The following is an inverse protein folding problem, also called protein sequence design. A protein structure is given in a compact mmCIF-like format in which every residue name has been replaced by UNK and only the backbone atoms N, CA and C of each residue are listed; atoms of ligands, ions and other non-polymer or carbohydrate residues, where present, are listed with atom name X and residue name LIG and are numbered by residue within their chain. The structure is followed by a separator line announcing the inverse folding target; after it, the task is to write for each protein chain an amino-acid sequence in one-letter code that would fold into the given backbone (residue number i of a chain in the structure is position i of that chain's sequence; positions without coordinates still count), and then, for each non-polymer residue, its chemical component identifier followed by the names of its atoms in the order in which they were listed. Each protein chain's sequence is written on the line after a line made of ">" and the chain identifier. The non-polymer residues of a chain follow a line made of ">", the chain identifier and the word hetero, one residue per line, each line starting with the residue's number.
data_IF_825981322155
#
_entry.id   IF_825981322155
#
_cell.length_a   1.000
_cell.length_b   1.000
_cell.length_c   1.000
_cell.angle_alpha   90.00
_cell.angle_beta   90.00
_cell.angle_gamma   90.00
#
_symmetry.space_group_name_H-M   'P 1'
#
loop_
_entity.id
_entity.type
_entity.pdbx_description
1 polymer ?
#
# COMPACT_ATOMS: atom_id res chain seq x y z
N UNK A 1 -18.07 18.76 9.41
CA UNK A 1 -17.06 17.35 9.34
C UNK A 1 -17.48 16.93 7.93
N UNK A 2 -16.62 16.33 6.96
CA UNK A 2 -16.63 15.64 6.13
C UNK A 2 -16.65 14.20 6.21
N UNK A 3 -17.04 13.44 5.51
CA UNK A 3 -16.31 12.39 5.66
C UNK A 3 -14.66 11.55 5.60
N UNK A 4 -14.12 12.34 4.99
CA UNK A 4 -12.85 12.13 4.69
C UNK A 4 -12.45 12.56 5.64
N UNK A 5 -12.39 13.61 6.09
CA UNK A 5 -12.04 14.40 7.91
C UNK A 5 -12.41 13.28 8.89
N UNK A 6 -12.98 12.64 8.78
CA UNK A 6 -13.67 11.63 9.79
C UNK A 6 -13.04 10.56 9.94
N UNK A 7 -12.48 10.00 8.81
CA UNK A 7 -11.60 8.99 8.33
C UNK A 7 -10.10 9.26 8.65
N UNK A 8 -9.97 10.31 8.16
CA UNK A 8 -8.18 10.48 8.56
C UNK A 8 -8.20 10.63 9.76
N UNK A 9 -9.22 11.01 10.92
CA UNK A 9 -8.83 11.11 12.08
C UNK A 9 -8.36 9.97 12.74
N UNK A 10 -8.95 8.54 12.08
CA UNK A 10 -8.87 7.29 12.49
C UNK A 10 -7.27 6.99 11.99
N UNK A 11 -6.71 7.48 11.18
CA UNK A 11 -5.39 7.32 10.65
C UNK A 11 -3.85 7.00 11.87
N UNK A 12 -4.29 7.61 12.68
CA UNK A 12 -3.43 7.65 13.70
C UNK A 12 -3.80 6.87 15.60
N UNK A 13 -4.81 6.03 15.67
CA UNK A 13 -5.04 5.51 16.58
C UNK A 13 -4.90 4.19 16.31
N UNK A 14 -3.90 3.89 17.57
CA UNK A 14 -3.01 2.12 17.91
C UNK A 14 -3.48 1.66 18.63
N UNK A 15 -4.78 2.03 19.71
CA UNK A 15 -5.01 1.57 20.59
C UNK A 15 -6.48 0.72 19.62
N UNK A 16 -6.87 -0.77 20.19
CA UNK A 16 -7.74 -1.10 19.53
C UNK A 16 -9.34 -0.65 19.97
N UNK A 17 -9.51 -0.01 21.62
CA UNK A 17 -10.45 -0.04 21.61
C UNK A 17 -10.95 1.19 21.33
N UNK A 18 -9.85 2.35 21.67
CA UNK A 18 -9.82 3.37 21.02
C UNK A 18 -10.95 3.80 19.61
N UNK A 19 -9.94 2.62 18.66
CA UNK A 19 -10.37 2.78 17.24
C UNK A 19 -11.64 2.01 16.84
N UNK A 20 -11.84 1.00 18.01
CA UNK A 20 -13.37 0.61 17.90
C UNK A 20 -14.59 1.55 18.54
N UNK A 21 -14.20 2.76 19.65
CA UNK A 21 -14.78 3.66 19.84
C UNK A 21 -15.15 4.57 18.60
N UNK A 22 -13.89 4.92 17.93
CA UNK A 22 -13.72 6.33 16.88
C UNK A 22 -14.98 5.29 15.80
N UNK A 23 -14.56 4.24 15.60
CA UNK A 23 -15.57 3.85 14.11
C UNK A 23 -17.03 3.74 15.04
N UNK A 24 -17.17 3.49 15.61
CA UNK A 24 -18.74 3.29 16.27
C UNK A 24 -19.12 4.77 16.16
N UNK A 25 -19.09 6.38 16.29
CA UNK A 25 -19.08 7.39 16.01
C UNK A 25 -19.41 7.47 14.70
N UNK A 26 -18.97 6.98 13.00
CA UNK A 26 -19.06 6.94 12.21
C UNK A 26 -20.37 5.89 11.41
N UNK A 27 -21.58 6.69 10.90
CA UNK A 27 -22.17 6.00 10.06
C UNK A 27 -21.69 4.72 9.43
N UNK A 28 -22.39 3.38 9.75
CA UNK A 28 -22.30 2.47 8.96
C UNK A 28 -22.10 2.38 7.44
N UNK A 29 -22.72 3.05 6.53
CA UNK A 29 -22.34 3.29 5.30
C UNK A 29 -21.17 3.62 4.80
N UNK A 30 -20.97 5.19 5.61
CA UNK A 30 -20.00 5.74 5.49
C UNK A 30 -18.50 5.02 5.89
N UNK A 31 -18.69 4.14 6.70
CA UNK A 31 -17.48 3.32 7.35
C UNK A 31 -17.43 2.02 6.04
N UNK A 32 -18.35 1.88 5.67
CA UNK A 32 -17.94 0.89 4.70
C UNK A 32 -17.61 0.89 3.47
N UNK A 33 -17.80 2.85 3.08
CA UNK A 33 -17.70 3.07 1.84
C UNK A 33 -16.02 3.29 1.85
N UNK A 34 -15.73 3.82 3.33
CA UNK A 34 -13.99 3.81 3.29
C UNK A 34 -13.46 2.60 4.14
N UNK A 35 -13.81 1.78 4.55
CA UNK A 35 -13.35 0.58 4.22
C UNK A 35 -13.18 -0.15 2.70
N UNK A 36 -14.29 0.15 1.72
CA UNK A 36 -14.19 -0.22 0.64
C UNK A 36 -13.12 0.17 -0.36
N UNK A 37 -12.77 1.85 -0.17
CA UNK A 37 -11.83 2.80 -0.79
C UNK A 37 -10.69 2.53 -0.45
N UNK A 38 -10.36 2.02 1.06
CA UNK A 38 -9.05 1.68 1.52
C UNK A 38 -8.91 -0.01 0.71
N UNK A 39 -9.76 -0.97 1.06
CA UNK A 39 -9.61 -2.15 -0.10
C UNK A 39 -9.03 -1.98 -1.07
N UNK A 40 -9.55 -0.96 -2.02
CA UNK A 40 -9.63 -0.92 -3.36
C UNK A 40 -7.76 -0.23 -3.56
N UNK A 41 -7.39 0.43 -2.41
CA UNK A 41 -6.11 1.35 -2.74
C UNK A 41 -5.16 0.27 -2.50
N UNK A 42 -5.45 -0.40 -1.27
CA UNK A 42 -4.00 -1.95 -0.99
C UNK A 42 -3.87 -2.66 -1.62
N UNK A 43 -5.16 -2.76 -2.89
CA UNK A 43 -4.91 -4.00 -4.08
C UNK A 43 -4.61 -3.48 -4.84
N UNK A 44 -4.61 -2.16 -5.25
CA UNK A 44 -3.93 -1.26 -6.25
C UNK A 44 -2.49 -1.42 -6.13
N UNK A 45 -2.20 -1.02 -4.63
CA UNK A 45 -0.82 -0.55 -4.22
C UNK A 45 0.34 -2.02 -4.20
N UNK A 46 -0.21 -3.24 -4.01
CA UNK A 46 0.23 -4.51 -3.85
C UNK A 46 0.82 -4.58 -5.38
N UNK A 47 -0.41 -4.51 -6.31
CA UNK A 47 0.04 -5.06 -7.45
C UNK A 47 0.68 -4.23 -8.22
N UNK A 48 0.63 -2.86 -7.77
CA UNK A 48 2.06 -1.99 -8.29
C UNK A 48 3.11 -2.51 -7.78
N UNK A 49 3.23 -2.42 -6.45
CA UNK A 49 4.29 -2.92 -6.13
C UNK A 49 5.12 -4.32 -6.68
N UNK A 50 4.36 -5.30 -6.76
CA UNK A 50 4.48 -6.27 -7.58
C UNK A 50 4.92 -6.40 -9.09
N UNK A 51 4.56 -5.00 -9.75
CA UNK A 51 4.73 -5.08 -10.80
C UNK A 51 6.40 -4.42 -10.94
N UNK A 52 6.91 -3.07 -9.90
CA UNK A 52 7.80 -2.57 -10.05
C UNK A 52 9.27 -3.64 -9.42
N UNK A 53 8.67 -4.96 -8.45
CA UNK A 53 9.82 -5.69 -7.72
C UNK A 53 10.30 -6.39 -9.48
N UNK A 54 8.82 -7.02 -10.12
CA UNK A 54 9.37 -7.79 -11.16
C UNK A 54 10.45 -6.72 -12.26
N UNK A 55 10.12 -5.48 -12.39
CA UNK A 55 10.62 -4.98 -12.96
C UNK A 55 12.56 -4.68 -13.14
N UNK A 56 12.61 -4.15 -11.59
CA UNK A 56 13.71 -4.30 -10.76
C UNK A 56 14.59 -5.55 -10.62
N UNK A 57 14.35 -6.77 -10.57
CA UNK A 57 14.34 -7.80 -10.65
C UNK A 57 15.30 -8.64 -12.00
N UNK A 58 14.28 -8.00 -12.93
CA UNK A 58 14.74 -8.25 -14.65
C UNK A 58 15.93 -7.09 -14.71
N UNK A 59 15.97 -5.58 -14.49
CA UNK A 59 17.32 -5.24 -14.83
C UNK A 59 18.22 -5.66 -13.46
N UNK A 60 18.17 -6.24 -12.61
CA UNK A 60 19.21 -6.78 -11.72
C UNK A 60 19.98 -7.62 -12.39
N UNK A 61 19.14 -9.05 -13.00
CA UNK A 61 19.37 -9.91 -14.22
C UNK A 61 20.62 -9.24 -15.38
N UNK A 62 19.77 -8.23 -15.84
CA UNK A 62 20.34 -7.71 -17.09
C UNK A 62 21.91 -7.07 -16.42
N UNK A 63 22.08 -6.39 -15.70
CA UNK A 63 23.61 -5.63 -14.83
C UNK A 63 23.96 -7.06 -14.50
N UNK A 64 24.01 -7.97 -14.01
CA UNK A 64 24.86 -8.67 -13.30
C UNK A 64 25.30 -9.98 -14.92
N UNK A 65 25.00 -10.02 -16.22
CA UNK A 65 24.90 -10.60 -16.81
C UNK A 65 26.12 -9.68 -17.62
N UNK A 66 25.94 -8.35 -17.58
CA UNK A 66 27.00 -7.64 -18.67
C UNK A 66 28.10 -7.19 -17.50
N UNK A 67 28.10 -7.57 -16.04
CA UNK A 67 29.28 -7.35 -15.50
C UNK A 67 30.12 -8.78 -15.49
N UNK A 68 29.24 -10.08 -15.86
CA UNK A 68 30.27 -11.52 -15.79
C UNK A 68 30.94 -11.04 -17.38
N UNK A 69 30.42 -10.62 -18.42
CA UNK A 69 30.72 -10.11 -20.17
C UNK A 69 32.34 -9.35 -19.80
N UNK A 70 32.30 -8.17 -19.16
CA UNK A 70 32.95 -7.61 -18.63
C UNK A 70 33.77 -8.32 -18.09
N UNK A 71 33.60 -8.85 -17.22
CA UNK A 71 34.96 -9.90 -16.27
C UNK A 71 35.55 -10.76 -17.16
N UNK A 72 34.85 -11.10 -18.22
CA UNK A 72 35.68 -12.11 -18.79
C UNK A 72 36.28 -11.50 -20.31
N UNK A 73 36.34 -10.35 -20.25
CA UNK A 73 37.34 -9.04 -21.50
C UNK A 73 38.26 -9.11 -20.49
N UNK A 74 38.46 -8.96 -19.50
CA UNK A 74 39.62 -8.91 -18.73
C UNK A 74 40.37 -10.19 -18.48
#
# INVERSE_FOLDING_TARGET
>A
MTLIEKLSSLGGIVNRDEMAKACSEIPDEDLRLALMTLALAYNQSVKTNEEIFQKQNEEIDRLQKEIDELKKAK
#
